data_IF_489648561317
#
_entry.id   IF_489648561317
#
_cell.length_a   1.000
_cell.length_b   1.000
_cell.length_c   1.000
_cell.angle_alpha   90.00
_cell.angle_beta   90.00
_cell.angle_gamma   90.00
#
_symmetry.space_group_name_H-M   'P 1'
#
loop_
_entity.id
_entity.type
_entity.pdbx_description
1 polymer ?
#
# COMPACT_ATOMS: atom_id res chain seq x y z
N UNK A 1 0.03 19.67 -12.26
CA UNK A 1 -0.47 18.34 -11.94
C UNK A 1 -1.68 18.22 -12.95
N UNK A 2 -2.13 17.19 -13.54
CA UNK A 2 -2.83 16.65 -15.31
C UNK A 2 -4.34 16.13 -14.42
N UNK A 3 -5.30 17.06 -14.97
CA UNK A 3 -6.50 16.34 -14.82
C UNK A 3 -7.07 15.47 -16.02
N UNK A 4 -7.42 14.35 -15.63
CA UNK A 4 -8.20 13.34 -16.77
C UNK A 4 -9.54 13.26 -16.22
N UNK A 5 -10.71 13.26 -16.95
CA UNK A 5 -12.09 12.86 -17.09
C UNK A 5 -11.91 11.70 -17.45
N UNK A 6 -12.74 10.60 -16.78
CA UNK A 6 -12.52 9.32 -17.92
C UNK A 6 -14.48 9.24 -18.40
N UNK A 7 -14.67 8.38 -19.01
CA UNK A 7 -16.02 7.72 -19.46
C UNK A 7 -16.73 7.59 -18.46
N UNK A 8 -16.99 7.00 -17.79
CA UNK A 8 -17.42 6.80 -16.75
C UNK A 8 -17.46 7.87 -15.30
N UNK A 9 -17.34 9.15 -15.75
CA UNK A 9 -17.41 10.47 -14.72
C UNK A 9 -16.58 10.18 -13.76
N UNK A 10 -15.83 9.76 -13.65
CA UNK A 10 -14.58 10.02 -12.67
C UNK A 10 -13.51 11.18 -13.06
N UNK A 11 -12.97 11.81 -12.19
CA UNK A 11 -12.31 12.66 -12.36
C UNK A 11 -11.09 12.34 -11.55
N UNK A 12 -10.13 12.51 -12.56
CA UNK A 12 -8.39 11.73 -11.47
C UNK A 12 -7.39 12.49 -11.97
N UNK A 13 -6.01 12.33 -10.64
CA UNK A 13 -5.07 13.59 -11.06
C UNK A 13 -3.87 13.03 -10.85
N UNK A 14 -3.16 13.60 -12.34
CA UNK A 14 -1.71 13.07 -11.81
C UNK A 14 -0.76 14.03 -11.25
N UNK A 15 -0.12 13.61 -10.41
CA UNK A 15 0.85 14.68 -9.52
C UNK A 15 2.38 14.45 -9.73
N UNK A 16 3.00 15.43 -10.56
CA UNK A 16 4.45 15.87 -10.95
C UNK A 16 4.52 15.27 -9.20
N UNK A 17 5.83 14.60 -8.81
CA UNK A 17 6.67 14.54 -7.35
C UNK A 17 7.80 14.77 -8.01
N UNK A 18 7.89 15.90 -6.92
CA UNK A 18 9.62 16.67 -7.49
C UNK A 18 10.80 16.38 -6.61
N UNK A 19 10.50 15.73 -5.80
CA UNK A 19 11.28 15.15 -5.13
C UNK A 19 11.94 13.83 -5.24
N UNK A 20 12.93 13.25 -5.92
CA UNK A 20 13.87 12.12 -6.34
C UNK A 20 13.19 11.04 -4.60
N UNK A 21 13.58 11.63 -3.05
CA UNK A 21 13.43 11.32 -1.89
C UNK A 21 11.99 10.88 -1.85
N UNK A 22 11.01 11.67 -2.57
CA UNK A 22 9.49 11.38 -2.16
C UNK A 22 8.70 10.17 -3.30
N UNK A 23 9.82 9.99 -4.53
CA UNK A 23 9.27 9.34 -5.32
C UNK A 23 9.75 7.59 -4.26
N UNK A 24 10.66 7.49 -3.75
CA UNK A 24 11.10 6.21 -3.57
C UNK A 24 10.26 6.19 -2.09
N UNK A 25 10.62 7.06 -1.51
CA UNK A 25 9.54 7.20 -0.11
C UNK A 25 7.90 6.47 -0.13
N UNK A 26 7.46 7.32 -1.24
CA UNK A 26 6.00 6.84 -1.34
C UNK A 26 6.08 5.45 -2.46
N UNK A 27 6.96 5.54 -3.11
CA UNK A 27 7.08 4.01 -3.74
C UNK A 27 7.07 2.77 -2.71
N UNK A 28 7.79 2.83 -1.88
CA UNK A 28 8.25 1.98 -0.93
C UNK A 28 6.66 2.05 0.23
N UNK A 29 6.02 3.31 0.35
CA UNK A 29 4.77 2.95 1.18
C UNK A 29 3.60 2.14 0.72
N UNK A 30 3.44 2.42 -1.17
CA UNK A 30 2.39 1.95 -2.05
C UNK A 30 2.99 0.59 -1.59
N UNK A 31 4.01 -0.52 -1.53
CA UNK A 31 4.39 -1.72 -1.59
C UNK A 31 4.37 -2.16 -0.24
N UNK A 32 4.45 -1.56 0.71
CA UNK A 32 3.96 -1.87 2.12
C UNK A 32 2.52 -1.94 2.64
N UNK A 33 1.46 -1.08 2.22
CA UNK A 33 0.32 -0.81 1.97
C UNK A 33 -0.33 -2.10 1.69
N UNK A 34 0.30 -2.37 0.56
CA UNK A 34 -0.14 -3.62 -0.52
C UNK A 34 0.13 -4.72 0.37
N UNK A 35 1.58 -4.84 0.83
CA UNK A 35 2.01 -6.36 1.27
C UNK A 35 0.90 -6.24 2.70
N UNK A 36 0.48 -5.04 3.36
CA UNK A 36 -0.27 -5.54 4.53
C UNK A 36 -1.74 -6.04 4.14
N UNK A 37 -2.55 -5.80 2.52
CA UNK A 37 -3.58 -6.44 2.27
C UNK A 37 -3.70 -7.85 1.83
N UNK A 38 -2.59 -8.36 1.50
CA UNK A 38 -2.35 -9.59 0.94
C UNK A 38 -2.42 -10.61 1.86
N UNK A 39 -2.87 -10.73 3.20
CA UNK A 39 -2.11 -11.29 4.40
C UNK A 39 -3.76 -11.89 4.60
N UNK A 40 -4.63 -12.43 3.47
CA UNK A 40 -5.97 -13.25 3.44
C UNK A 40 -6.32 -14.39 2.57
N UNK A 41 -4.91 -14.82 2.33
CA UNK A 41 -4.98 -16.44 1.54
C UNK A 41 -4.38 -17.50 1.87
N UNK A 42 -4.49 -18.16 2.83
CA UNK A 42 -4.09 -19.14 3.37
C UNK A 42 -4.77 -19.52 4.90
N UNK A 43 -5.34 -20.44 5.59
CA UNK A 43 -5.05 -22.51 5.16
C UNK A 43 -7.12 -22.10 5.85
N UNK A 44 -8.00 -22.82 4.82
CA UNK A 44 -8.65 -24.00 5.05
C UNK A 44 -8.33 -25.13 4.16
N UNK A 45 -7.64 -26.05 4.96
CA UNK A 45 -7.91 -27.81 4.35
C UNK A 45 -6.47 -28.54 4.90
N UNK A 46 -6.44 -28.92 5.85
CA UNK A 46 -6.34 -30.63 6.14
C UNK A 46 -4.88 -31.31 6.62
N UNK A 47 -4.44 -32.07 7.29
CA UNK A 47 -3.46 -32.71 7.41
C UNK A 47 -1.98 -32.91 7.75
N UNK A 48 -1.68 -32.91 9.13
CA UNK A 48 -0.85 -33.62 9.26
C UNK A 48 0.55 -34.59 8.49
N UNK A 49 1.81 -34.00 8.55
CA UNK A 49 3.02 -34.96 9.25
C UNK A 49 4.06 -34.09 9.28
N UNK A 50 4.79 -34.41 10.39
CA UNK A 50 6.03 -34.21 10.69
C UNK A 50 6.99 -33.80 9.99
N UNK A 51 7.40 -31.97 9.85
CA UNK A 51 9.37 -31.48 9.52
C UNK A 51 9.40 -30.54 10.31
N UNK A 52 10.42 -30.68 10.65
CA UNK A 52 10.86 -29.67 11.63
C UNK A 52 11.27 -28.37 10.58
N UNK A 53 10.70 -27.28 10.26
CA UNK A 53 10.74 -26.01 9.33
C UNK A 53 11.59 -24.71 10.84
N UNK A 54 12.94 -24.60 10.78
CA UNK A 54 13.42 -24.09 11.56
C UNK A 54 12.83 -22.23 10.52
N UNK A 55 11.57 -21.85 11.10
CA UNK A 55 11.35 -20.45 10.57
C UNK A 55 11.95 -19.28 11.93
N UNK A 56 12.98 -17.95 11.05
CA UNK A 56 13.56 -16.97 11.69
C UNK A 56 12.00 -16.72 11.91
N UNK A 57 12.21 -16.44 13.52
CA UNK A 57 11.15 -15.49 14.06
C UNK A 57 11.19 -14.03 13.93
N UNK A 58 11.26 -13.82 12.74
CA UNK A 58 10.45 -11.81 13.03
C UNK A 58 9.75 -11.40 12.26
N UNK A 59 8.71 -11.30 12.87
CA UNK A 59 7.43 -10.53 13.60
C UNK A 59 6.17 -12.01 12.96
N UNK A 60 5.52 -12.07 14.24
CA UNK A 60 4.19 -12.67 14.09
C UNK A 60 3.19 -11.84 13.73
N UNK A 61 2.61 -11.57 12.85
CA UNK A 61 1.16 -10.51 12.59
C UNK A 61 -0.02 -11.68 12.76
N UNK A 62 0.39 -11.96 13.79
CA UNK A 62 -1.18 -12.40 14.33
C UNK A 62 -2.41 -11.78 14.60
N UNK A 63 -3.44 -11.56 13.21
CA UNK A 63 -4.55 -10.25 13.24
C UNK A 63 -4.28 -9.07 12.34
N UNK A 64 -4.30 -9.01 11.19
CA UNK A 64 -4.72 -7.89 10.43
C UNK A 64 -5.84 -8.80 9.08
N UNK A 65 -6.70 -7.92 9.43
CA UNK A 65 -7.78 -8.28 8.49
C UNK A 65 -8.58 -6.81 7.87
N UNK A 66 -7.70 -6.94 6.67
CA UNK A 66 -8.49 -5.95 5.76
C UNK A 66 -8.66 -6.65 4.52
N UNK A 67 -10.37 -7.12 4.09
CA UNK A 67 -10.63 -7.91 3.14
C UNK A 67 -10.60 -6.60 2.21
N UNK A 68 -10.02 -7.13 0.57
CA UNK A 68 -9.79 -6.21 -0.43
C UNK A 68 -11.60 -6.97 -0.69
N UNK A 69 -12.68 -5.66 -1.17
CA UNK A 69 -13.63 -6.12 -1.87
C UNK A 69 -13.81 -6.74 -3.15
N UNK A 70 -12.77 -7.18 -3.65
CA UNK A 70 -12.66 -7.80 -4.30
C UNK A 70 -11.28 -8.34 -4.37
N UNK A 71 -10.70 -9.77 -4.60
CA UNK A 71 -9.33 -10.57 -4.82
C UNK A 71 -8.20 -10.19 -5.64
N UNK A 72 -8.19 -9.12 -6.17
CA UNK A 72 -7.61 -8.55 -7.86
C UNK A 72 -6.28 -7.39 -6.37
N UNK A 73 -4.96 -8.66 -6.79
CA UNK A 73 -3.65 -7.84 -6.42
C UNK A 73 -4.18 -6.55 -6.75
N UNK A 74 -3.62 -5.31 -6.96
CA UNK A 74 -3.32 -4.00 -7.14
C UNK A 74 -2.78 -3.27 -8.72
N UNK A 75 -1.42 -4.11 -8.25
CA UNK A 75 -0.44 -4.04 -9.56
C UNK A 75 -1.03 -5.01 -10.33
N UNK A 76 -1.90 -5.82 -10.30
CA UNK A 76 -2.40 -6.81 -11.49
C UNK A 76 -3.53 -5.77 -12.22
N UNK A 77 -4.25 -4.99 -11.64
CA UNK A 77 -5.39 -4.56 -11.49
C UNK A 77 -4.78 -2.79 -12.37
N UNK A 78 -3.72 -2.52 -12.03
CA UNK A 78 -2.83 -1.06 -12.53
C UNK A 78 -2.36 -1.33 -13.64
N UNK A 79 -1.93 -2.44 -13.52
CA UNK A 79 -0.77 -3.23 -14.75
C UNK A 79 -1.48 -3.82 -15.53
N UNK A 80 -3.01 -3.90 -15.80
CA UNK A 80 -3.89 -4.90 -16.62
C UNK A 80 -3.57 -4.77 -18.04
N UNK A 81 -3.24 -3.81 -18.18
CA UNK A 81 -2.73 -3.22 -20.18
C UNK A 81 -1.30 -3.30 -20.65
N UNK A 82 -0.56 -2.20 -19.56
CA UNK A 82 0.87 -2.29 -19.45
C UNK A 82 1.52 -2.47 -18.09
N UNK A 83 2.62 -2.73 -18.09
CA UNK A 83 3.34 -2.65 -16.84
C UNK A 83 3.22 -0.89 -16.53
N UNK A 84 2.81 -0.79 -15.09
CA UNK A 84 3.06 0.80 -14.13
C UNK A 84 4.30 0.81 -14.19
N UNK A 85 4.61 1.95 -14.91
CA UNK A 85 6.11 2.35 -15.20
C UNK A 85 6.18 3.84 -14.55
N UNK A 86 7.07 4.47 -13.77
CA UNK A 86 7.10 5.52 -12.93
C UNK A 86 5.75 6.07 -12.47
N UNK A 87 4.56 5.58 -12.00
CA UNK A 87 3.67 5.56 -11.77
C UNK A 87 3.75 5.25 -10.05
N UNK A 88 3.29 5.93 -9.00
CA UNK A 88 2.83 5.54 -8.01
C UNK A 88 1.32 5.96 -7.76
N UNK A 89 0.81 4.22 -7.11
CA UNK A 89 -0.93 4.73 -6.57
C UNK A 89 -1.05 5.43 -6.02
N UNK A 90 -1.78 6.76 -6.41
CA UNK A 90 -2.13 7.92 -4.84
C UNK A 90 -3.28 7.41 -4.33
N UNK A 91 -4.47 6.51 -4.23
CA UNK A 91 -5.39 6.16 -3.75
C UNK A 91 -4.82 4.95 -2.98
N UNK A 92 -4.22 3.89 -3.36
CA UNK A 92 -3.44 3.15 -2.22
C UNK A 92 -2.51 3.61 -1.18
N UNK A 93 -1.49 4.90 -1.23
CA UNK A 93 -1.23 5.28 -0.13
C UNK A 93 -2.20 6.40 0.42
N UNK A 94 -3.00 6.73 -0.04
CA UNK A 94 -4.69 7.82 0.55
C UNK A 94 -5.13 6.89 0.99
N UNK A 95 -4.57 5.68 1.20
CA UNK A 95 -5.31 4.72 2.48
C UNK A 95 -4.56 4.79 3.69
N UNK A 96 -3.35 4.69 3.92
CA UNK A 96 -2.37 4.86 5.24
C UNK A 96 -3.17 5.85 6.35
N UNK A 97 -3.60 6.64 6.37
CA UNK A 97 -4.62 7.20 7.39
C UNK A 97 -5.58 7.05 7.80
N UNK A 98 -5.85 5.68 7.08
CA UNK A 98 -7.60 4.60 7.03
C UNK A 98 -6.90 3.85 7.61
N UNK A 99 -5.32 2.99 7.91
CA UNK A 99 -5.21 1.31 8.09
C UNK A 99 -5.45 2.03 10.11
N UNK A 100 -5.50 0.97 10.61
CA UNK A 100 -5.15 0.75 12.35
C UNK A 100 -3.73 0.80 12.25
N UNK A 101 -3.54 1.54 13.78
CA UNK A 101 -2.48 2.28 14.52
C UNK A 101 -1.67 1.71 14.19
N UNK A 102 -1.55 -0.23 14.59
CA UNK A 102 -0.49 -0.98 14.86
C UNK A 102 0.10 -0.64 12.98
N UNK A 103 -0.38 -0.87 12.29
CA UNK A 103 -0.32 -1.32 11.19
C UNK A 103 0.47 -0.04 10.52
N UNK A 104 -0.12 1.68 10.68
CA UNK A 104 0.57 2.81 10.54
C UNK A 104 1.89 3.01 11.06
N UNK A 105 2.37 2.32 12.37
CA UNK A 105 3.28 2.35 13.03
C UNK A 105 4.15 1.37 12.51
N UNK A 106 4.00 0.21 12.30
CA UNK A 106 4.79 -1.00 12.42
C UNK A 106 5.36 0.20 10.51
N UNK A 107 4.44 0.26 9.87
CA UNK A 107 5.05 0.66 8.43
C UNK A 107 6.10 1.88 8.34
N UNK A 108 5.39 2.98 9.23
CA UNK A 108 6.54 4.08 9.47
C UNK A 108 7.60 3.53 9.67
N UNK A 109 7.75 3.06 11.40
CA UNK A 109 8.98 2.32 11.51
C UNK A 109 10.19 1.62 10.41
N UNK A 110 9.33 0.03 9.28
CA UNK A 110 10.20 0.27 7.87
C UNK A 110 10.44 1.19 7.08
N UNK A 111 9.86 2.54 7.16
CA UNK A 111 10.63 3.43 6.29
C UNK A 111 11.35 4.32 7.07
N UNK A 112 11.75 3.68 8.21
CA UNK A 112 13.03 4.66 9.24
C UNK A 112 11.88 6.44 9.34
N UNK A 113 10.85 6.49 9.40
CA UNK A 113 10.52 8.07 9.63
C UNK A 113 8.95 7.54 10.81
N UNK A 114 9.15 8.82 11.63
CA UNK A 114 7.80 8.76 12.64
C UNK A 114 6.92 8.53 11.95
N UNK A 115 5.32 8.16 12.46
CA UNK A 115 4.00 7.77 11.68
C UNK A 115 3.60 9.16 11.53
N UNK A 116 3.29 10.35 12.58
CA UNK A 116 3.24 11.69 12.70
C UNK A 116 3.61 12.84 11.23
N UNK A 117 4.99 12.21 11.19
CA UNK A 117 5.97 12.45 10.29
C UNK A 117 5.27 12.30 8.20
N UNK A 118 4.81 11.00 8.55
CA UNK A 118 4.66 10.22 7.36
C UNK A 118 3.47 10.55 6.92
N UNK A 119 2.20 10.65 8.00
CA UNK A 119 1.16 11.01 7.80
C UNK A 119 1.01 12.73 6.96
N UNK A 120 1.35 13.61 7.88
CA UNK A 120 1.84 14.80 7.15
C UNK A 120 2.16 14.89 5.94
N UNK A 121 3.50 14.25 5.33
CA UNK A 121 4.68 14.14 3.87
C UNK A 121 2.94 13.91 3.49
N UNK A 122 2.22 13.10 3.20
CA UNK A 122 1.07 12.37 2.58
C UNK A 122 0.11 12.93 2.21
N UNK A 123 -0.51 13.82 3.34
CA UNK A 123 -1.06 15.53 3.69
C UNK A 123 -0.69 16.68 2.45
N UNK A 124 0.54 16.62 2.36
CA UNK A 124 0.97 17.42 1.34
C UNK A 124 0.89 17.44 -0.17
N UNK A 125 0.46 15.97 -0.07
CA UNK A 125 0.06 15.38 -2.17
C UNK A 125 -1.13 15.02 -1.94
N UNK A 126 -1.76 15.21 -1.12
CA UNK A 126 -3.75 15.33 -1.27
C UNK A 126 -4.05 16.63 -0.86
N UNK A 127 -3.95 17.19 0.28
CA UNK A 127 -4.54 18.63 0.06
C UNK A 127 -3.75 19.64 -0.80
N UNK A 128 -3.56 19.44 -2.10
CA UNK A 128 -2.99 20.31 -3.32
C UNK A 128 -4.52 21.01 -3.15
N UNK A 129 -5.47 21.64 -2.69
CA UNK A 129 -6.26 22.53 -3.09
C UNK A 129 -6.40 23.74 -2.95
N UNK A 130 -6.22 24.96 -4.20
CA UNK A 130 -6.55 25.75 -3.99
C UNK A 130 -7.44 26.69 -2.42
#
# INVERSE_FOLDING_TARGET
MIYIGTSYGAIEAFIPIAKIDDVELLGKLEILIRKSMEFEVTEENENDSNEKIEVDQSINISHIVYSTLSASNPLVFRGRFTSAKDIIDGELIGMYPHLDFHTQDAIAKQLDIERHALLKRIDQYFNVIL
#
